data_IF_033033019143
#
_entry.id   IF_033033019143
#
_cell.length_a   1.000
_cell.length_b   1.000
_cell.length_c   1.000
_cell.angle_alpha   90.00
_cell.angle_beta   90.00
_cell.angle_gamma   90.00
#
_symmetry.space_group_name_H-M   'P 1'
#
loop_
_entity.id
_entity.type
_entity.pdbx_description
1 polymer ?
#
# COMPACT_ATOMS: atom_id res chain seq x y z
N UNK A 1 12.62 5.89 16.94
CA UNK A 1 11.88 5.76 15.95
C UNK A 1 10.81 4.39 16.35
N UNK A 2 9.86 4.92 16.00
CA UNK A 2 8.36 4.17 16.64
C UNK A 2 8.73 2.67 16.03
N UNK A 3 8.50 1.57 16.88
CA UNK A 3 8.49 0.02 16.63
C UNK A 3 7.22 0.12 14.92
N UNK A 4 6.54 1.10 15.31
CA UNK A 4 5.32 0.10 14.29
C UNK A 4 5.81 0.53 13.22
N UNK A 5 6.38 1.51 13.00
CA UNK A 5 6.54 2.11 11.91
C UNK A 5 7.79 1.76 11.25
N UNK A 6 9.10 0.96 12.15
CA UNK A 6 9.45 0.04 11.46
C UNK A 6 9.30 -1.01 10.77
N UNK A 7 8.28 -1.73 11.52
CA UNK A 7 7.82 -3.02 10.82
C UNK A 7 6.63 -3.08 10.25
N UNK A 8 6.19 -1.62 10.16
CA UNK A 8 5.48 -0.99 8.54
C UNK A 8 6.66 -1.27 7.77
N UNK A 9 7.69 -0.70 7.51
CA UNK A 9 8.55 -0.32 6.46
C UNK A 9 9.01 -1.82 6.37
N UNK A 10 9.07 -3.07 7.18
CA UNK A 10 9.46 -3.75 6.67
C UNK A 10 8.61 -4.63 6.39
N UNK A 11 6.93 -4.56 6.61
CA UNK A 11 6.27 -5.53 5.89
C UNK A 11 6.03 -5.60 4.59
N UNK A 12 6.02 -4.02 4.08
CA UNK A 12 5.72 -3.11 2.73
C UNK A 12 6.78 -3.51 1.89
N UNK A 13 8.44 -3.70 2.37
CA UNK A 13 9.81 -3.85 1.60
C UNK A 13 9.78 -5.49 1.57
N UNK A 14 8.59 -6.07 2.16
CA UNK A 14 8.59 -7.69 1.55
C UNK A 14 7.17 -8.15 0.83
N UNK A 15 6.67 -6.81 -0.10
CA UNK A 15 5.53 -6.99 -0.87
C UNK A 15 4.04 -7.63 0.39
N UNK A 16 4.76 -7.77 1.81
CA UNK A 16 3.35 -7.70 1.98
C UNK A 16 2.70 -7.01 2.70
N UNK A 17 1.41 -7.01 1.74
CA UNK A 17 0.26 -5.44 1.57
C UNK A 17 -1.02 -5.48 2.49
N UNK A 18 -1.11 -6.32 3.56
CA UNK A 18 -1.87 -6.91 4.48
C UNK A 18 -2.05 -5.17 5.97
N UNK A 19 -0.64 -5.11 6.16
CA UNK A 19 -0.47 -3.93 6.97
C UNK A 19 -0.79 -2.80 6.14
N UNK A 20 -0.18 -2.65 5.00
CA UNK A 20 -0.62 -1.48 3.82
C UNK A 20 -2.10 -0.75 3.61
N UNK A 21 -3.20 -2.25 3.59
CA UNK A 21 -4.02 -2.42 3.20
C UNK A 21 -5.08 -1.84 4.56
N UNK A 22 -4.50 -1.75 5.31
CA UNK A 22 -5.61 -1.13 6.60
C UNK A 22 -4.99 0.08 6.95
N UNK A 23 -4.22 0.53 6.01
CA UNK A 23 -4.17 2.09 5.51
C UNK A 23 -4.96 2.76 4.63
N UNK A 24 -5.41 1.66 3.25
CA UNK A 24 -5.64 2.37 1.72
C UNK A 24 -7.09 2.29 2.13
N UNK A 25 -7.98 1.07 3.46
CA UNK A 25 -9.20 1.21 3.11
C UNK A 25 -9.68 1.88 4.12
N UNK A 26 -8.73 2.86 5.09
CA UNK A 26 -9.43 4.01 5.59
C UNK A 26 -9.23 5.12 4.95
N UNK A 27 -10.46 6.18 5.42
CA UNK A 27 -10.62 7.41 4.45
C UNK A 27 -9.47 8.17 5.10
N UNK A 28 -8.78 8.86 3.99
CA UNK A 28 -7.89 9.62 4.38
C UNK A 28 -6.17 8.55 5.02
N UNK A 29 -5.83 7.94 4.88
CA UNK A 29 -4.90 6.64 5.72
C UNK A 29 -3.68 6.92 4.38
N UNK A 30 -4.31 6.87 2.79
CA UNK A 30 -3.16 7.22 1.54
C UNK A 30 -2.27 8.62 2.27
N UNK A 31 -3.03 9.49 2.80
CA UNK A 31 -2.79 11.31 3.16
C UNK A 31 -1.99 11.15 4.03
N UNK A 32 -2.54 10.16 5.35
CA UNK A 32 -1.65 10.02 6.54
C UNK A 32 -0.39 9.39 6.05
N UNK A 33 -0.08 8.28 5.55
CA UNK A 33 1.03 7.79 4.63
C UNK A 33 2.01 8.65 4.21
N UNK A 34 1.67 9.64 2.91
CA UNK A 34 1.94 11.02 2.29
C UNK A 34 2.71 11.86 3.50
N UNK A 35 1.50 12.30 4.54
CA UNK A 35 2.01 13.22 5.38
C UNK A 35 3.02 12.87 6.69
N UNK A 36 3.70 11.61 6.64
CA UNK A 36 4.71 11.00 7.71
C UNK A 36 5.81 11.19 6.59
N UNK A 37 5.95 10.61 5.27
CA UNK A 37 7.01 10.42 4.40
C UNK A 37 7.37 12.11 4.18
N UNK A 38 6.11 13.42 3.79
CA UNK A 38 7.20 14.89 4.07
C UNK A 38 7.79 15.07 5.00
N UNK A 39 7.30 14.70 6.20
CA UNK A 39 7.66 14.67 7.75
C UNK A 39 9.29 14.20 7.50
N UNK A 40 9.11 13.24 7.68
CA UNK A 40 10.68 12.15 7.48
C UNK A 40 11.53 12.80 6.11
N UNK A 41 11.62 13.19 5.07
CA UNK A 41 11.95 13.90 4.42
C UNK A 41 12.19 15.08 4.68
N UNK A 42 11.04 16.03 5.43
CA UNK A 42 12.09 17.17 5.96
C UNK A 42 13.14 16.76 6.85
N UNK A 43 13.12 15.92 7.73
CA UNK A 43 14.14 16.04 9.13
C UNK A 43 15.47 15.34 8.36
N UNK A 44 15.67 15.37 6.96
CA UNK A 44 16.89 15.41 6.22
C UNK A 44 17.23 16.80 6.06
N UNK A 45 18.84 16.61 5.42
CA UNK A 45 19.52 18.03 5.12
C UNK A 45 18.35 19.01 4.92
N UNK A 46 18.60 19.95 5.18
CA UNK A 46 17.72 21.23 4.37
C UNK A 46 18.26 21.43 2.72
N UNK A 47 17.19 21.57 2.15
CA UNK A 47 17.20 21.75 0.59
C UNK A 47 18.48 20.73 -0.75
N UNK A 48 17.97 19.62 0.18
CA UNK A 48 18.90 18.91 -1.15
C UNK A 48 18.06 18.45 -2.35
N UNK A 49 18.22 18.51 -3.77
CA UNK A 49 17.10 18.07 -4.58
C UNK A 49 16.71 16.88 -4.27
N UNK A 50 17.27 16.10 -3.93
CA UNK A 50 16.62 14.73 -4.13
C UNK A 50 15.69 14.35 -2.78
N UNK A 51 15.00 15.42 -1.64
CA UNK A 51 13.87 15.51 -1.08
C UNK A 51 12.92 15.20 -2.31
N UNK A 52 12.97 16.16 -3.01
CA UNK A 52 11.68 16.18 -4.66
C UNK A 52 11.74 14.69 -5.03
N UNK A 53 12.54 14.14 -5.69
CA UNK A 53 12.43 12.73 -6.28
C UNK A 53 12.23 12.07 -5.15
N UNK A 54 12.86 11.77 -3.45
CA UNK A 54 12.41 10.79 -2.38
C UNK A 54 10.91 11.08 -2.34
N UNK A 55 10.12 12.33 -2.55
CA UNK A 55 8.67 12.13 -2.36
C UNK A 55 7.89 11.62 -3.35
N UNK A 56 8.56 11.87 -4.85
CA UNK A 56 8.11 11.43 -5.85
C UNK A 56 8.14 9.78 -5.93
N UNK A 57 9.64 9.22 -5.55
CA UNK A 57 9.45 8.09 -5.56
C UNK A 57 8.49 7.15 -4.22
N UNK A 58 8.29 8.03 -3.78
CA UNK A 58 7.53 7.57 -2.55
C UNK A 58 6.32 7.20 -2.84
N UNK A 59 5.24 8.44 -3.46
CA UNK A 59 4.25 8.58 -3.99
C UNK A 59 3.98 7.06 -4.86
N UNK A 60 5.21 7.15 -6.05
CA UNK A 60 5.12 6.05 -7.09
C UNK A 60 4.87 4.69 -6.34
N UNK A 61 5.43 4.37 -5.06
CA UNK A 61 5.61 3.08 -4.44
C UNK A 61 3.71 2.87 -3.56
N UNK A 62 3.18 4.12 -3.10
CA UNK A 62 2.02 4.46 -2.82
C UNK A 62 1.01 3.71 -3.52
N UNK A 63 1.03 4.05 -5.25
CA UNK A 63 0.32 4.13 -6.20
C UNK A 63 0.50 2.30 -6.47
N UNK A 64 1.99 1.99 -6.68
CA UNK A 64 1.63 0.86 -6.95
C UNK A 64 1.24 -0.21 -6.03
N UNK A 65 1.25 -0.04 -4.78
CA UNK A 65 0.82 -1.14 -3.24
C UNK A 65 -0.60 -0.86 -3.88
N UNK A 66 -1.56 0.48 -3.60
CA UNK A 66 -2.84 0.84 -3.69
C UNK A 66 -3.16 -0.16 -4.73
N UNK A 67 -2.86 0.36 -6.38
CA UNK A 67 -3.03 -1.03 -7.59
C UNK A 67 -3.08 -2.44 -7.61
N UNK A 68 -2.10 -2.96 -6.69
CA UNK A 68 -1.83 -4.33 -5.96
C UNK A 68 -2.96 -4.79 -5.32
N UNK A 69 -3.74 -3.78 -3.88
CA UNK A 69 -4.35 -4.22 -3.07
C UNK A 69 -5.59 -4.52 -3.88
N UNK A 70 -6.14 -3.42 -4.92
CA UNK A 70 -6.97 -3.59 -5.41
C UNK A 70 -7.22 -5.04 -6.65
N UNK A 71 -5.76 -5.16 -7.10
CA UNK A 71 -5.98 -6.58 -7.90
C UNK A 71 -6.41 -7.82 -6.79
N UNK A 72 -5.78 -7.58 -6.21
CA UNK A 72 -5.48 -8.66 -4.89
C UNK A 72 -7.44 -9.05 -4.63
N UNK A 73 -8.14 -7.87 -4.03
CA UNK A 73 -9.53 -7.90 -3.89
C UNK A 73 -10.69 -8.71 -4.92
N UNK A 74 -10.17 -7.99 -5.94
CA UNK A 74 -10.89 -8.58 -7.71
C UNK A 74 -10.15 -10.35 -7.96
N UNK A 75 -8.95 -10.22 -7.47
CA UNK A 75 -8.89 -11.90 -7.63
C UNK A 75 -9.62 -12.93 -6.79
N UNK A 76 -10.03 -12.12 -5.73
CA UNK A 76 -10.77 -12.73 -4.56
C UNK A 76 -12.30 -12.96 -4.33
N UNK A 77 -13.04 -11.66 -4.79
CA UNK A 77 -14.26 -11.92 -5.53
C UNK A 77 -14.70 -13.01 -6.59
N UNK A 78 -13.13 -12.60 -7.27
CA UNK A 78 -13.68 -13.89 -8.66
C UNK A 78 -13.42 -15.26 -8.08
N UNK A 79 -12.51 -15.77 -7.07
CA UNK A 79 -12.10 -16.91 -6.43
C UNK A 79 -13.58 -17.34 -5.67
N UNK A 80 -13.87 -16.41 -4.89
CA UNK A 80 -15.63 -16.77 -4.09
C UNK A 80 -16.12 -16.69 -5.13
N UNK A 81 -16.79 -16.39 -6.09
CA UNK A 81 -17.43 -16.55 -7.72
C UNK A 81 -17.27 -17.92 -8.14
N UNK A 82 -16.07 -18.43 -8.33
CA UNK A 82 -16.03 -19.48 -8.54
C UNK A 82 -16.17 -20.80 -7.86
N UNK A 83 -16.03 -20.68 -6.54
CA UNK A 83 -15.97 -21.91 -5.74
C UNK A 83 -17.32 -21.33 -5.30
N UNK A 84 -18.53 -20.73 -5.40
CA UNK A 84 -19.83 -20.23 -5.25
C UNK A 84 -21.08 -20.91 -6.12
N UNK A 85 -20.24 -21.03 -7.66
CA UNK A 85 -20.86 -21.21 -8.64
C UNK A 85 -21.64 -22.79 -8.47
N UNK A 86 -22.66 -23.32 -8.57
CA UNK A 86 -22.92 -24.76 -8.45
C UNK A 86 -22.53 -25.08 -9.27
N UNK A 87 -22.05 -26.22 -10.21
CA UNK A 87 -21.59 -27.10 -10.88
C UNK A 87 -23.09 -27.45 -11.64
N UNK A 88 -23.81 -26.34 -12.63
CA UNK A 88 -24.73 -26.62 -13.11
C UNK A 88 -24.35 -27.13 -14.69
N UNK A 89 -24.20 -28.69 -14.30
CA UNK A 89 -24.79 -29.57 -15.62
C UNK A 89 -23.91 -29.39 -17.04
N UNK A 90 -23.05 -30.06 -17.30
CA UNK A 90 -22.72 -30.25 -18.30
C UNK A 90 -23.98 -32.14 -18.69
N UNK A 91 -24.56 -31.85 -19.23
CA UNK A 91 -25.44 -32.89 -19.41
C UNK A 91 -25.18 -32.25 -21.24
#
# INVERSE_FOLDING_TARGET
MNEYLQDAIRHISKGDTRLAESFFLRPGGRRYLENISLILLNTLVPHSPEKEEMYLGFVQVLDHMEERILRQHEGEEILEEALHRPKTSLQ
#
